data_IF_953555075598
#
_entry.id   IF_953555075598
#
_cell.length_a   1.000
_cell.length_b   1.000
_cell.length_c   1.000
_cell.angle_alpha   90.00
_cell.angle_beta   90.00
_cell.angle_gamma   90.00
#
_symmetry.space_group_name_H-M   'P 1'
#
loop_
_entity.id
_entity.type
_entity.pdbx_description
1 polymer ?
#
# COMPACT_ATOMS: atom_id res chain seq x y z
N UNK A 1 -8.43 8.47 -1.72
CA UNK A 1 -8.98 7.60 -1.43
C UNK A 1 -10.03 7.63 -0.08
N UNK A 2 -10.90 8.95 -0.43
CA UNK A 2 -11.57 9.50 0.84
C UNK A 2 -12.86 8.39 1.31
N UNK A 3 -13.02 7.26 0.21
CA UNK A 3 -14.65 6.29 0.22
C UNK A 3 -13.81 5.64 0.85
N UNK A 4 -12.89 5.55 1.17
CA UNK A 4 -12.24 3.79 1.55
C UNK A 4 -12.18 4.22 3.56
N UNK A 5 -12.50 3.02 4.01
CA UNK A 5 -12.55 2.77 5.30
C UNK A 5 -11.27 2.53 6.16
N UNK A 6 -10.76 3.09 7.50
CA UNK A 6 -9.85 2.68 7.59
C UNK A 6 -9.39 1.30 7.59
N UNK A 7 -10.21 0.07 7.61
CA UNK A 7 -9.66 -0.91 7.77
C UNK A 7 -9.84 -1.41 6.20
N UNK A 8 -10.07 -1.02 5.26
CA UNK A 8 -10.41 -1.09 3.85
C UNK A 8 -8.43 -0.19 3.40
N UNK A 9 -8.37 1.22 4.19
CA UNK A 9 -7.05 1.33 4.02
C UNK A 9 -5.93 0.93 4.06
N UNK A 10 -6.32 0.22 5.05
CA UNK A 10 -4.76 -1.04 6.07
C UNK A 10 -5.08 -2.42 5.03
N UNK A 11 -5.83 -2.82 4.35
CA UNK A 11 -6.37 -3.76 3.70
C UNK A 11 -5.24 -3.69 2.69
N UNK A 12 -5.70 -2.64 1.69
CA UNK A 12 -4.62 -2.18 0.87
C UNK A 12 -3.02 -2.11 1.06
N UNK A 13 -2.72 -1.67 2.08
CA UNK A 13 -1.58 -1.77 2.59
C UNK A 13 -0.89 -3.26 2.77
N UNK A 14 -1.65 -3.72 3.15
CA UNK A 14 -1.21 -5.35 3.45
C UNK A 14 -1.20 -5.97 2.29
N UNK A 15 -2.07 -5.49 1.17
CA UNK A 15 -1.74 -6.05 -0.35
C UNK A 15 -0.86 -6.03 -1.14
N UNK A 16 -0.20 -4.70 -0.64
CA UNK A 16 0.96 -4.03 -1.31
C UNK A 16 2.40 -4.90 -0.60
N UNK A 17 2.26 -4.95 0.54
CA UNK A 17 3.50 -5.38 1.40
C UNK A 17 3.58 -6.91 0.69
N UNK A 18 2.41 -7.61 1.06
CA UNK A 18 2.51 -9.14 0.71
C UNK A 18 2.75 -9.40 -1.06
N UNK A 19 2.39 -8.55 -1.80
CA UNK A 19 2.88 -8.67 -2.82
C UNK A 19 4.26 -8.63 -3.13
N UNK A 20 4.84 -7.17 -2.36
CA UNK A 20 6.72 -7.11 -2.43
C UNK A 20 7.17 -8.05 -1.55
N UNK A 21 6.53 -8.86 -0.74
CA UNK A 21 7.20 -10.22 -0.02
C UNK A 21 7.17 -11.68 -1.01
N UNK A 22 5.67 -11.43 -1.68
CA UNK A 22 6.34 -12.87 -2.59
C UNK A 22 7.51 -12.70 -3.64
N UNK A 23 7.22 -11.58 -4.45
CA UNK A 23 8.38 -11.09 -5.62
C UNK A 23 9.76 -11.75 -5.14
N UNK A 24 9.76 -10.88 -3.61
CA UNK A 24 11.62 -11.39 -3.03
C UNK A 24 11.38 -12.65 -3.07
N UNK A 25 10.93 -12.99 -2.41
CA UNK A 25 10.79 -14.41 -2.01
C UNK A 25 10.72 -15.34 -3.02
N UNK A 26 10.33 -14.81 -4.40
CA UNK A 26 10.77 -15.68 -5.71
C UNK A 26 11.31 -15.42 -6.46
N UNK A 27 12.05 -14.33 -5.62
CA UNK A 27 13.96 -13.98 -6.35
C UNK A 27 13.96 -13.61 -7.83
N UNK A 28 12.17 -12.61 -7.84
CA UNK A 28 12.26 -12.28 -9.49
C UNK A 28 11.88 -10.31 -8.99
N UNK A 29 12.15 -9.79 -10.13
CA UNK A 29 11.70 -8.66 -10.04
C UNK A 29 10.72 -8.18 -10.13
N UNK A 30 10.09 -7.00 -9.65
CA UNK A 30 8.19 -6.47 -9.48
C UNK A 30 8.32 -6.15 -11.25
N UNK A 31 7.24 -6.39 -12.02
CA UNK A 31 7.10 -5.43 -13.65
C UNK A 31 7.02 -4.20 -12.84
N UNK A 32 7.73 -2.81 -13.57
CA UNK A 32 7.82 -1.84 -13.20
C UNK A 32 6.74 -0.82 -13.08
N UNK A 33 5.58 -1.36 -14.05
CA UNK A 33 3.78 -0.68 -14.13
C UNK A 33 3.60 -1.04 -12.50
N UNK A 34 3.51 -2.54 -12.11
CA UNK A 34 2.95 -2.65 -11.13
C UNK A 34 3.49 -2.50 -9.33
N UNK A 35 5.44 -1.83 -9.90
CA UNK A 35 6.03 -1.52 -8.91
C UNK A 35 5.14 -0.20 -8.64
N UNK A 36 4.96 0.81 -9.77
CA UNK A 36 4.58 2.13 -9.65
C UNK A 36 3.58 2.11 -9.51
N UNK A 37 2.48 1.29 -9.70
CA UNK A 37 0.99 1.67 -8.96
C UNK A 37 0.89 1.53 -7.86
N UNK A 38 1.76 0.03 -7.27
CA UNK A 38 1.98 0.33 -5.95
C UNK A 38 2.25 1.04 -4.97
N UNK A 39 3.33 1.65 -5.28
CA UNK A 39 3.94 2.84 -4.90
C UNK A 39 2.89 4.00 -4.26
N UNK A 40 2.05 3.73 -5.31
CA UNK A 40 1.43 5.39 -5.58
C UNK A 40 0.16 4.92 -4.80
N UNK A 41 -0.54 3.84 -4.75
CA UNK A 41 -1.25 3.15 -4.04
C UNK A 41 -0.98 3.63 -2.11
N UNK A 42 0.16 2.85 -2.04
CA UNK A 42 0.41 2.75 -0.97
C UNK A 42 0.82 4.11 -0.15
N UNK A 43 1.06 5.31 -1.13
CA UNK A 43 1.76 6.47 -0.39
C UNK A 43 0.15 7.20 -0.29
N UNK A 44 -0.90 7.11 -1.35
CA UNK A 44 -1.89 7.69 -1.04
C UNK A 44 -3.12 7.29 0.04
N UNK A 45 -2.86 5.57 0.78
CA UNK A 45 -3.40 5.44 1.91
C UNK A 45 -2.98 5.57 2.80
N UNK A 46 -1.31 5.68 3.18
CA UNK A 46 -0.76 5.84 4.00
C UNK A 46 -0.76 7.79 4.16
N UNK A 47 -1.02 8.32 3.55
CA UNK A 47 -1.44 10.27 3.40
C UNK A 47 -2.83 10.16 4.29
N UNK A 48 -4.05 8.93 3.50
CA UNK A 48 -5.25 9.30 3.92
C UNK A 48 -5.53 8.79 5.44
N UNK A 49 -4.68 7.73 5.70
CA UNK A 49 -4.55 7.41 7.21
C UNK A 49 -3.64 8.36 7.87
N UNK A 50 -3.06 9.37 7.88
CA UNK A 50 -2.07 10.36 8.36
C UNK A 50 -3.37 11.29 8.71
N UNK A 51 -3.88 11.58 7.79
CA UNK A 51 -5.04 12.52 7.54
C UNK A 51 -6.44 12.71 8.46
N UNK A 52 -6.58 10.68 8.58
CA UNK A 52 -7.98 10.70 9.69
C UNK A 52 -7.05 10.56 11.05
N UNK A 53 -5.78 10.96 11.56
CA UNK A 53 -5.23 10.75 12.68
C UNK A 53 -4.78 9.52 13.11
N UNK A 54 -5.10 8.06 12.47
CA UNK A 54 -4.50 6.89 12.56
C UNK A 54 -3.62 6.77 12.87
N UNK A 55 -2.38 7.49 12.39
CA UNK A 55 -0.93 7.30 12.66
C UNK A 55 -0.87 8.46 13.28
N UNK A 56 -0.34 8.21 14.38
CA UNK A 56 0.00 9.75 15.80
C UNK A 56 1.55 10.09 15.21
N UNK A 57 1.72 11.42 15.17
CA UNK A 57 3.38 11.79 14.97
C UNK A 57 3.97 11.40 16.39
#
# INVERSE_FOLDING_TARGET
>A
MEKYTIDELLDVLQWIRSRAAYFRACNKPMPGALYAADCKAEREAEAELYRRGYYTA
#
